data_IF_711255598900
#
_entry.id   IF_711255598900
#
_cell.length_a   1.000
_cell.length_b   1.000
_cell.length_c   1.000
_cell.angle_alpha   90.00
_cell.angle_beta   90.00
_cell.angle_gamma   90.00
#
_symmetry.space_group_name_H-M   'P 1'
#
loop_
_entity.id
_entity.type
_entity.pdbx_description
1 polymer ?
#
# COMPACT_ATOMS: atom_id res chain seq x y z
N UNK A 1 7.02 21.08 -8.20
CA UNK A 1 6.91 20.32 -9.18
C UNK A 1 5.69 20.36 -10.03
N UNK A 2 5.31 19.90 -10.61
CA UNK A 2 4.36 19.95 -11.71
C UNK A 2 3.54 18.87 -10.83
N UNK A 3 2.17 19.18 -10.93
CA UNK A 3 1.30 18.25 -10.22
C UNK A 3 1.05 16.94 -10.97
N UNK A 4 -0.17 15.83 -10.69
CA UNK A 4 -0.34 14.74 -11.32
C UNK A 4 -1.08 15.04 -12.54
N UNK A 5 -0.34 13.81 -13.76
CA UNK A 5 -0.83 13.91 -15.09
C UNK A 5 -2.24 13.24 -15.42
N UNK A 6 -3.34 13.30 -14.51
CA UNK A 6 -4.41 12.62 -14.90
C UNK A 6 -4.92 12.55 -15.90
N UNK A 7 -4.75 13.19 -17.28
CA UNK A 7 -5.05 13.30 -18.83
C UNK A 7 -4.48 12.04 -19.06
N UNK A 8 -2.70 12.03 -18.87
CA UNK A 8 -1.67 11.31 -19.45
C UNK A 8 -2.27 9.62 -18.60
N UNK A 9 -2.83 9.72 -17.50
CA UNK A 9 -3.38 8.47 -16.73
C UNK A 9 -4.46 7.98 -17.15
N UNK A 10 -5.61 8.50 -17.72
CA UNK A 10 -6.38 8.31 -18.50
C UNK A 10 -6.11 7.86 -19.96
N UNK A 11 -5.11 8.52 -20.39
CA UNK A 11 -4.92 8.31 -22.24
C UNK A 11 -4.22 6.78 -22.06
N UNK A 12 -3.66 6.39 -20.95
CA UNK A 12 -2.58 5.03 -20.67
C UNK A 12 -4.01 4.17 -20.92
N UNK A 13 -4.88 4.34 -19.55
CA UNK A 13 -6.10 3.07 -19.64
C UNK A 13 -6.85 3.21 -20.77
N UNK A 14 -6.77 3.89 -21.61
CA UNK A 14 -7.56 3.88 -23.16
C UNK A 14 -7.11 3.01 -23.99
N UNK A 15 -5.81 3.04 -23.90
CA UNK A 15 -5.30 2.63 -24.63
C UNK A 15 -5.01 0.69 -24.74
N UNK A 16 -5.16 0.13 -23.11
CA UNK A 16 -5.99 -0.99 -23.17
C UNK A 16 -7.27 -1.46 -23.71
N UNK A 17 -8.29 -0.32 -23.94
CA UNK A 17 -9.37 -0.64 -24.55
C UNK A 17 -10.11 -1.62 -25.50
N UNK A 18 -8.98 -1.25 -26.87
CA UNK A 18 -8.87 -2.07 -28.02
C UNK A 18 -8.84 -3.85 -27.93
N UNK A 19 -7.63 -3.71 -26.80
CA UNK A 19 -7.24 -5.23 -26.54
C UNK A 19 -8.46 -6.27 -25.78
N UNK A 20 -9.15 -5.42 -25.08
CA UNK A 20 -10.14 -5.56 -23.81
C UNK A 20 -11.36 -6.05 -25.17
N UNK A 21 -10.98 -5.51 -26.13
CA UNK A 21 -12.82 -4.99 -26.55
C UNK A 21 -14.05 -4.46 -26.34
N UNK A 22 -13.86 -3.35 -25.31
CA UNK A 22 -14.44 -2.41 -24.34
C UNK A 22 -14.31 -1.09 -25.29
N UNK A 23 -15.69 -0.17 -24.96
CA UNK A 23 -15.65 1.19 -25.75
C UNK A 23 -15.88 2.21 -24.70
N UNK A 24 -16.40 1.62 -23.36
CA UNK A 24 -16.36 2.73 -21.95
C UNK A 24 -15.94 1.25 -21.06
N UNK A 25 -15.54 1.91 -20.03
CA UNK A 25 -14.97 1.15 -18.51
C UNK A 25 -16.15 2.78 -17.76
N UNK A 26 -16.66 1.44 -16.75
CA UNK A 26 -16.93 2.09 -14.95
C UNK A 26 -15.86 1.84 -13.88
N UNK A 27 -15.15 2.90 -13.38
CA UNK A 27 -14.35 2.80 -12.86
C UNK A 27 -15.02 2.91 -11.43
N UNK A 28 -14.92 2.03 -10.31
CA UNK A 28 -15.66 2.22 -9.09
C UNK A 28 -14.99 2.25 -7.93
N UNK A 29 -13.71 1.54 -8.17
CA UNK A 29 -12.68 1.38 -6.97
C UNK A 29 -11.95 2.76 -6.47
N UNK A 30 -12.09 3.32 -5.52
CA UNK A 30 -12.06 4.49 -4.44
C UNK A 30 -10.36 5.50 -5.08
N UNK A 31 -9.39 4.53 -4.49
CA UNK A 31 -8.02 4.62 -5.47
C UNK A 31 -8.00 4.27 -6.89
N UNK A 32 -8.68 4.17 -7.44
CA UNK A 32 -8.33 3.74 -9.15
C UNK A 32 -9.13 5.53 -9.70
N UNK A 33 -10.32 5.50 -9.19
CA UNK A 33 -11.02 6.90 -9.42
C UNK A 33 -10.27 8.19 -8.90
N UNK A 34 -9.64 8.22 -7.64
CA UNK A 34 -8.53 8.94 -7.05
C UNK A 34 -7.50 9.17 -8.26
N UNK A 35 -6.76 8.01 -8.56
CA UNK A 35 -5.81 7.87 -9.45
C UNK A 35 -5.97 8.66 -10.65
N UNK A 36 -6.75 8.33 -11.17
CA UNK A 36 -7.10 9.02 -12.66
C UNK A 36 -8.23 10.62 -12.86
N UNK A 37 -8.44 10.93 -11.57
CA UNK A 37 -9.14 11.91 -11.02
C UNK A 37 -8.73 13.14 -10.06
N UNK A 38 -8.07 13.00 -9.32
CA UNK A 38 -7.66 13.23 -8.14
C UNK A 38 -8.75 13.95 -7.17
N UNK A 39 -10.06 13.18 -7.12
CA UNK A 39 -10.93 13.15 -6.45
C UNK A 39 -10.63 12.59 -4.75
N UNK A 40 -10.83 13.08 -3.69
CA UNK A 40 -10.02 12.53 -2.27
C UNK A 40 -11.56 12.01 -1.38
N UNK A 41 -12.14 12.25 -2.02
CA UNK A 41 -13.87 11.91 -1.41
C UNK A 41 -14.30 10.50 -2.03
N UNK A 42 -15.41 9.95 -1.54
CA UNK A 42 -15.62 8.93 -1.13
C UNK A 42 -17.17 8.23 -2.35
N UNK A 43 -17.29 7.27 -2.22
CA UNK A 43 -18.74 7.16 -3.04
C UNK A 43 -19.00 7.60 -4.51
N UNK A 44 -18.19 7.57 -5.56
CA UNK A 44 -17.90 8.43 -6.62
C UNK A 44 -17.60 7.17 -7.19
N UNK A 45 -17.98 6.73 -8.82
CA UNK A 45 -17.88 6.57 -9.85
C UNK A 45 -16.98 6.92 -10.95
N UNK A 46 -16.09 6.85 -11.98
CA UNK A 46 -15.63 7.25 -13.08
C UNK A 46 -16.14 6.98 -14.32
N UNK A 47 -16.93 7.12 -15.09
CA UNK A 47 -16.95 6.66 -16.82
C UNK A 47 -15.95 7.17 -17.31
N UNK A 48 -15.56 6.31 -18.44
CA UNK A 48 -14.16 6.35 -18.91
C UNK A 48 -14.92 6.11 -20.62
N UNK A 49 -14.46 6.77 -21.56
CA UNK A 49 -14.64 6.68 -23.00
C UNK A 49 -13.34 6.97 -23.74
N UNK A 50 -13.58 7.08 -25.42
CA UNK A 50 -12.49 7.67 -26.10
C UNK A 50 -12.93 9.12 -25.96
N UNK A 51 -14.87 9.29 -25.79
CA UNK A 51 -15.31 10.74 -26.19
C UNK A 51 -15.82 11.16 -24.79
N UNK A 52 -16.24 10.49 -23.60
CA UNK A 52 -16.58 11.27 -22.62
C UNK A 52 -15.75 10.47 -21.04
N UNK A 53 -16.02 11.07 -20.06
CA UNK A 53 -15.09 10.95 -18.72
C UNK A 53 -15.94 11.98 -18.27
N UNK A 54 -16.95 11.37 -17.17
CA UNK A 54 -18.20 11.47 -16.29
C UNK A 54 -17.42 11.34 -15.21
N UNK A 55 -17.95 12.00 -14.15
CA UNK A 55 -17.55 11.24 -12.48
C UNK A 55 -18.74 11.51 -12.18
N UNK A 56 -19.29 10.51 -11.40
CA UNK A 56 -20.47 10.41 -11.07
C UNK A 56 -20.17 10.58 -9.49
N UNK A 57 -21.53 11.32 -9.20
CA UNK A 57 -21.36 11.48 -7.24
C UNK A 57 -22.01 12.54 -6.66
N UNK A 58 -22.44 12.44 -5.83
CA UNK A 58 -23.82 13.45 -4.84
C UNK A 58 -23.12 14.35 -4.81
N UNK A 59 -24.43 15.23 -3.81
CA UNK A 59 -24.44 16.91 -3.65
C UNK A 59 -23.51 17.21 -2.85
N UNK A 60 -23.23 16.21 -1.98
CA UNK A 60 -21.99 16.26 -0.54
C UNK A 60 -20.54 16.64 -1.04
N UNK A 61 -20.43 16.28 -2.04
CA UNK A 61 -18.98 16.37 -2.86
C UNK A 61 -19.46 17.75 -4.46
N UNK A 62 -19.99 18.38 -4.40
CA UNK A 62 -20.70 19.32 -5.41
C UNK A 62 -19.59 20.77 -5.80
N UNK A 63 -18.82 20.78 -4.33
CA UNK A 63 -17.81 22.34 -3.89
C UNK A 63 -16.59 21.52 -3.97
N UNK A 64 -16.18 19.97 -3.52
CA UNK A 64 -15.34 19.38 -3.71
C UNK A 64 -14.49 19.39 -5.18
N UNK A 65 -15.70 18.18 -5.96
CA UNK A 65 -15.46 17.92 -6.84
C UNK A 65 -15.00 19.21 -8.56
N UNK A 66 -15.67 20.38 -7.68
CA UNK A 66 -15.17 21.75 -8.44
C UNK A 66 -13.89 22.29 -8.20
N UNK A 67 -13.06 21.75 -6.99
CA UNK A 67 -12.18 22.39 -6.23
C UNK A 67 -10.95 21.30 -7.35
N UNK A 68 -11.10 19.83 -6.81
CA UNK A 68 -9.97 19.26 -7.37
C UNK A 68 -9.80 18.16 -8.97
N UNK A 69 -10.76 18.09 -9.21
CA UNK A 69 -11.36 17.23 -10.32
C UNK A 69 -11.36 18.59 -11.63
N UNK A 70 -10.32 19.16 -12.30
CA UNK A 70 -10.20 19.60 -14.04
C UNK A 70 -10.51 18.97 -14.64
N UNK A 71 -11.09 19.36 -15.72
CA UNK A 71 -11.33 18.71 -16.93
C UNK A 71 -11.82 17.08 -17.17
N UNK A 72 -12.82 17.44 -16.29
CA UNK A 72 -13.83 16.54 -16.49
C UNK A 72 -15.08 16.40 -16.65
N UNK A 73 -16.58 15.74 -17.00
CA UNK A 73 -17.95 16.25 -16.90
C UNK A 73 -17.75 15.66 -15.41
N UNK A 74 -19.35 16.51 -15.28
CA UNK A 74 -19.49 15.68 -13.65
C UNK A 74 -21.35 15.24 -13.58
N UNK A 75 -21.52 14.38 -13.31
CA UNK A 75 -23.31 13.90 -12.91
C UNK A 75 -23.37 13.92 -11.50
N UNK A 76 -23.77 15.17 -10.82
CA UNK A 76 -24.17 15.29 -9.58
C UNK A 76 -25.60 14.48 -9.56
N UNK A 77 -25.64 13.26 -8.67
CA UNK A 77 -27.25 12.54 -8.79
C UNK A 77 -27.73 13.09 -7.51
N UNK A 78 -29.38 12.96 -7.34
CA UNK A 78 -30.12 13.41 -6.46
C UNK A 78 -30.09 12.32 -5.40
N UNK A 79 -29.97 12.49 -3.72
CA UNK A 79 -30.09 11.81 -3.44
C UNK A 79 -31.19 10.09 -3.20
N UNK A 80 -32.46 10.63 -4.15
CA UNK A 80 -33.21 9.61 -4.16
C UNK A 80 -32.29 8.68 -5.53
N UNK A 81 -31.88 9.21 -6.43
CA UNK A 81 -31.27 8.42 -7.52
C UNK A 81 -29.53 7.52 -6.81
N UNK A 82 -30.32 6.08 -6.77
CA UNK A 82 -28.72 5.27 -7.00
C UNK A 82 -28.20 5.49 -8.08
N UNK A 83 -26.64 5.09 -7.61
CA UNK A 83 -25.60 5.34 -8.37
C UNK A 83 -25.49 3.80 -9.69
N UNK A 84 -26.24 3.08 -9.87
CA UNK A 84 -26.76 2.11 -10.74
C UNK A 84 -27.68 2.82 -11.67
N UNK A 85 -28.71 3.89 -11.43
CA UNK A 85 -29.38 4.41 -12.46
C UNK A 85 -28.33 5.95 -13.10
N UNK A 86 -27.59 6.17 -12.15
CA UNK A 86 -26.84 7.27 -12.72
C UNK A 86 -26.01 6.81 -13.10
N UNK A 87 -25.30 5.97 -13.21
CA UNK A 87 -24.17 4.93 -14.32
C UNK A 87 -25.22 4.56 -15.59
N UNK A 88 -26.10 4.19 -15.62
CA UNK A 88 -26.76 4.00 -16.92
C UNK A 88 -27.21 4.80 -17.66
N UNK A 89 -27.28 5.69 -17.10
CA UNK A 89 -28.00 7.27 -17.47
C UNK A 89 -26.43 7.70 -18.45
N UNK A 90 -25.68 7.80 -18.04
CA UNK A 90 -24.39 8.14 -18.98
C UNK A 90 -24.29 7.04 -19.43
N UNK A 91 -24.14 5.56 -19.45
CA UNK A 91 -23.61 4.68 -20.25
C UNK A 91 -24.91 5.00 -21.73
N UNK A 92 -25.73 5.06 -21.48
CA UNK A 92 -26.64 5.47 -22.54
C UNK A 92 -26.55 6.16 -23.61
N UNK A 93 -26.45 7.79 -22.38
CA UNK A 93 -25.80 9.28 -23.37
C UNK A 93 -24.56 9.14 -24.25
N UNK A 94 -23.47 8.09 -23.85
CA UNK A 94 -22.67 7.85 -24.38
C UNK A 94 -22.60 6.98 -25.32
N UNK A 95 -23.78 6.37 -25.34
CA UNK A 95 -23.96 5.22 -26.82
C UNK A 95 -22.46 4.22 -26.79
N UNK A 96 -22.25 3.54 -25.43
CA UNK A 96 -21.50 2.12 -25.37
C UNK A 96 -22.47 1.45 -25.44
N UNK A 97 -21.38 0.55 -26.04
CA UNK A 97 -21.78 -1.11 -26.56
C UNK A 97 -21.40 -2.08 -25.75
N UNK A 98 -20.20 -1.71 -25.22
CA UNK A 98 -19.22 -3.20 -24.27
C UNK A 98 -18.87 -2.12 -23.16
N UNK A 99 -19.14 -2.23 -22.11
CA UNK A 99 -18.90 -1.62 -21.32
C UNK A 99 -18.21 -2.78 -20.18
N UNK A 100 -16.82 -2.31 -20.14
CA UNK A 100 -15.97 -3.11 -19.11
C UNK A 100 -16.64 -2.57 -17.58
N UNK A 101 -15.93 -2.78 -16.52
CA UNK A 101 -16.57 -2.59 -15.17
C UNK A 101 -15.25 -3.41 -14.22
N UNK A 102 -14.95 -2.59 -12.92
CA UNK A 102 -13.61 -3.14 -12.42
C UNK A 102 -14.42 -4.29 -11.38
N UNK A 103 -14.47 -5.60 -11.90
CA UNK A 103 -14.91 -6.96 -11.33
C UNK A 103 -13.75 -7.06 -9.61
N UNK A 104 -13.12 -6.12 -9.40
CA UNK A 104 -12.33 -6.26 -8.17
C UNK A 104 -13.29 -5.42 -6.96
N UNK A 105 -13.58 -4.64 -7.66
CA UNK A 105 -14.46 -3.42 -7.06
C UNK A 105 -15.53 -3.10 -6.86
N UNK A 106 -16.37 -3.91 -7.87
CA UNK A 106 -17.83 -3.96 -7.61
C UNK A 106 -18.27 -5.34 -6.65
N UNK A 107 -18.82 -4.77 -6.04
CA UNK A 107 -19.79 -5.87 -4.79
C UNK A 107 -21.10 -6.76 -5.95
N UNK A 108 -21.16 -8.04 -6.14
CA UNK A 108 -22.12 -8.70 -6.22
C UNK A 108 -23.68 -7.40 -6.55
N UNK A 109 -23.89 -7.22 -5.53
CA UNK A 109 -25.28 -6.25 -5.42
C UNK A 109 -25.02 -5.36 -6.53
N UNK A 110 -23.85 -4.46 -6.56
CA UNK A 110 -24.04 -3.52 -7.32
C UNK A 110 -23.58 -4.01 -8.45
N UNK A 111 -23.32 -4.90 -9.06
CA UNK A 111 -23.05 -5.42 -10.35
C UNK A 111 -24.35 -5.86 -10.62
N UNK A 112 -25.20 -6.72 -10.31
CA UNK A 112 -26.76 -6.88 -10.38
C UNK A 112 -27.45 -5.92 -10.81
N UNK A 113 -27.49 -4.50 -9.88
CA UNK A 113 -28.12 -3.96 -9.65
C UNK A 113 -27.68 -2.56 -10.83
N UNK A 114 -27.05 -2.73 -11.74
CA UNK A 114 -25.97 -2.08 -12.58
C UNK A 114 -26.86 -2.77 -14.29
N UNK A 115 -26.28 -4.37 -14.29
CA UNK A 115 -27.02 -4.93 -15.16
C UNK A 115 -28.37 -5.08 -15.26
N UNK A 116 -28.93 -5.31 -14.12
CA UNK A 116 -30.64 -4.90 -14.29
C UNK A 116 -31.22 -3.28 -14.97
N UNK A 117 -30.22 -2.49 -15.29
CA UNK A 117 -30.61 -1.35 -15.72
C UNK A 117 -30.24 -0.77 -16.86
N UNK A 118 -28.63 -1.54 -17.21
CA UNK A 118 -27.87 -1.03 -18.51
C UNK A 118 -28.83 -2.65 -19.22
N UNK A 119 -29.53 -1.85 -20.28
CA UNK A 119 -30.32 -2.55 -21.81
C UNK A 119 -29.64 -1.76 -22.66
N UNK A 120 -28.10 -0.79 -22.76
CA UNK A 120 -27.85 -0.81 -24.16
C UNK A 120 -26.60 -1.17 -24.38
N UNK A 121 -26.05 -2.00 -23.59
CA UNK A 121 -24.57 -2.59 -23.38
C UNK A 121 -24.34 -3.52 -23.10
N UNK A 122 -23.23 -4.63 -23.53
CA UNK A 122 -22.58 -5.65 -22.71
C UNK A 122 -22.01 -5.40 -21.84
N UNK A 123 -21.96 -6.06 -20.41
CA UNK A 123 -21.29 -5.57 -19.21
C UNK A 123 -19.74 -6.58 -19.68
N UNK A 124 -18.89 -6.50 -19.61
CA UNK A 124 -17.66 -6.95 -19.76
C UNK A 124 -16.78 -6.83 -18.57
N UNK A 125 -16.43 -8.06 -17.67
CA UNK A 125 -15.58 -8.15 -16.62
C UNK A 125 -14.36 -7.84 -16.96
N UNK A 126 -13.71 -6.86 -16.09
CA UNK A 126 -12.23 -6.35 -16.05
C UNK A 126 -11.53 -6.46 -15.04
N UNK A 127 -10.32 -6.83 -14.97
CA UNK A 127 -9.71 -6.71 -13.71
C UNK A 127 -8.42 -6.47 -13.85
N UNK A 128 -7.65 -5.61 -13.21
CA UNK A 128 -6.17 -4.81 -12.98
C UNK A 128 -5.79 -3.77 -13.67
N UNK A 129 -6.68 -3.44 -14.60
CA UNK A 129 -6.69 -2.29 -15.55
C UNK A 129 -5.80 -1.18 -15.35
N UNK A 130 -6.43 -0.79 -14.07
CA UNK A 130 -6.16 0.47 -13.74
C UNK A 130 -4.74 0.57 -12.56
N UNK A 131 -4.67 -1.10 -11.77
CA UNK A 131 -4.09 -1.24 -11.05
C UNK A 131 -2.13 -1.56 -11.84
N UNK A 132 -2.44 -2.28 -12.80
CA UNK A 132 -1.19 -1.75 -13.72
C UNK A 132 -0.53 -0.72 -14.41
N UNK A 133 -1.48 0.43 -14.35
CA UNK A 133 -0.78 1.71 -14.30
C UNK A 133 -0.29 2.32 -13.10
N UNK A 134 -0.72 1.89 -12.14
CA UNK A 134 -0.28 2.36 -10.24
C UNK A 134 0.70 1.67 -10.37
N UNK A 135 1.43 0.25 -10.87
CA UNK A 135 2.22 -0.33 -10.41
C UNK A 135 3.82 0.61 -11.01
N UNK A 136 3.64 1.49 -12.05
CA UNK A 136 4.85 2.34 -12.13
C UNK A 136 4.45 3.45 -12.11
N UNK A 137 5.18 4.01 -11.13
CA UNK A 137 5.15 5.33 -10.07
C UNK A 137 5.85 6.22 -10.98
N UNK A 138 4.96 7.72 -11.45
CA UNK A 138 5.56 8.53 -11.94
C UNK A 138 6.24 9.66 -11.02
N UNK A 139 6.96 10.59 -11.44
CA UNK A 139 7.80 11.26 -10.42
C UNK A 139 7.29 12.21 -9.20
N UNK A 140 5.93 12.02 -9.56
CA UNK A 140 4.87 13.56 -8.67
C UNK A 140 4.73 11.86 -7.82
N UNK A 141 4.13 10.90 -8.10
CA UNK A 141 3.68 9.42 -6.88
C UNK A 141 5.29 9.42 -6.42
N UNK A 142 6.07 9.11 -6.88
CA UNK A 142 7.50 8.86 -5.89
C UNK A 142 7.66 9.85 -5.07
N UNK A 143 7.61 11.36 -5.01
CA UNK A 143 7.19 12.79 -4.59
C UNK A 143 6.50 11.94 -3.26
N UNK A 144 5.21 11.70 -3.57
CA UNK A 144 4.15 11.58 -2.31
C UNK A 144 4.69 10.23 -1.42
N UNK A 145 5.11 9.11 -1.79
CA UNK A 145 5.53 8.50 -1.39
C UNK A 145 7.31 8.60 -0.57
N UNK A 146 7.96 9.30 -1.07
CA UNK A 146 9.09 9.82 -0.17
C UNK A 146 8.80 11.04 0.68
N UNK A 147 7.15 11.42 1.20
CA UNK A 147 6.66 12.38 2.03
C UNK A 147 6.39 11.76 3.34
N UNK A 148 5.06 10.35 2.24
CA UNK A 148 4.99 9.55 3.35
C UNK A 148 6.19 8.62 4.42
N UNK A 149 6.79 8.36 3.53
CA UNK A 149 8.14 8.34 4.26
C UNK A 149 8.77 8.82 5.28
N UNK A 150 9.26 9.93 4.95
CA UNK A 150 9.68 11.27 5.63
C UNK A 150 8.50 11.48 6.95
N UNK A 151 7.53 11.28 6.74
CA UNK A 151 6.70 11.77 7.97
C UNK A 151 6.79 10.04 9.07
N UNK A 152 6.82 8.86 8.55
CA UNK A 152 6.24 7.60 9.07
C UNK A 152 7.75 7.58 9.79
N UNK A 153 9.30 7.75 9.07
CA UNK A 153 10.41 8.28 9.89
C UNK A 153 10.57 9.26 11.08
N UNK A 154 9.86 10.29 10.80
CA UNK A 154 9.95 11.36 11.78
C UNK A 154 9.07 10.87 13.47
N UNK A 155 7.88 10.29 12.53
CA UNK A 155 6.82 9.24 13.79
C UNK A 155 7.45 8.44 14.46
N UNK A 156 8.49 7.45 14.10
CA UNK A 156 9.68 6.81 14.91
C UNK A 156 10.38 6.79 15.94
N UNK A 157 10.84 8.13 15.56
CA UNK A 157 12.10 9.25 15.96
C UNK A 157 11.26 9.71 17.38
N UNK A 158 10.31 10.09 17.19
CA UNK A 158 9.63 10.45 18.52
C UNK A 158 9.54 9.28 19.32
N UNK A 159 8.53 8.35 18.99
CA UNK A 159 8.49 7.21 19.62
C UNK A 159 9.48 6.52 20.17
N UNK A 160 10.60 6.55 19.75
CA UNK A 160 12.12 5.73 19.68
C UNK A 160 12.94 6.33 21.03
N UNK A 161 12.73 8.02 21.14
CA UNK A 161 13.00 9.47 22.26
C UNK A 161 12.39 9.03 23.03
N UNK A 162 11.31 8.61 22.97
CA UNK A 162 10.26 8.70 24.53
C UNK A 162 9.38 7.39 25.12
N UNK A 163 10.73 6.58 24.16
CA UNK A 163 10.04 5.00 25.10
C UNK A 163 10.36 4.37 26.74
N UNK A 164 9.66 4.17 27.33
CA UNK A 164 9.56 3.75 28.65
C UNK A 164 9.48 2.03 29.11
N UNK A 165 9.79 2.02 29.68
CA UNK A 165 9.38 0.77 30.44
C UNK A 165 8.21 0.35 30.77
N UNK A 166 7.67 1.05 31.06
CA UNK A 166 5.83 1.23 31.65
C UNK A 166 4.98 1.68 30.59
N UNK A 167 5.71 1.76 29.40
CA UNK A 167 4.27 1.79 27.95
C UNK A 167 3.85 0.68 27.70
N UNK A 168 2.35 0.59 26.72
CA UNK A 168 2.14 -0.31 26.45
C UNK A 168 2.42 -0.36 25.20
N UNK A 169 1.56 -1.46 24.15
CA UNK A 169 2.01 -1.63 22.73
C UNK A 169 0.87 -0.75 22.30
N UNK A 170 -0.09 -0.54 22.91
CA UNK A 170 -1.42 0.59 22.92
C UNK A 170 -1.22 1.72 22.71
N UNK A 171 0.11 2.38 23.60
CA UNK A 171 0.72 3.39 24.19
C UNK A 171 1.61 4.30 23.34
N UNK A 172 2.36 2.82 22.81
CA UNK A 172 3.31 3.28 21.75
C UNK A 172 2.68 3.39 20.15
N UNK A 173 1.36 2.77 19.82
CA UNK A 173 0.89 2.96 19.12
C UNK A 173 0.30 4.21 18.53
N UNK A 174 -0.62 4.64 19.55
CA UNK A 174 -0.98 6.22 19.14
C UNK A 174 0.40 7.31 19.74
N UNK A 175 0.90 6.90 20.22
CA UNK A 175 2.26 8.01 20.53
C UNK A 175 3.02 7.65 18.85
N UNK A 176 2.83 6.74 17.88
CA UNK A 176 3.50 6.90 16.55
C UNK A 176 2.26 7.58 15.90
N UNK A 177 0.80 6.99 15.86
CA UNK A 177 -0.05 8.32 15.04
C UNK A 177 -0.19 9.35 15.39
N UNK A 178 -0.18 9.89 16.52
CA UNK A 178 -0.12 10.74 16.62
C UNK A 178 1.60 12.19 16.16
N UNK A 179 2.65 11.25 16.23
CA UNK A 179 3.61 12.00 16.05
C UNK A 179 3.45 11.62 14.38
N UNK A 180 3.26 10.91 13.88
CA UNK A 180 3.07 11.44 12.24
C UNK A 180 2.10 12.23 11.92
N UNK A 181 1.14 12.23 12.32
CA UNK A 181 0.20 13.65 12.11
C UNK A 181 0.83 14.77 12.42
N UNK A 182 1.77 14.85 13.22
CA UNK A 182 2.52 16.11 13.58
C UNK A 182 3.67 16.64 12.42
N UNK A 183 4.15 15.65 11.66
CA UNK A 183 4.82 15.80 10.40
C UNK A 183 4.00 16.09 9.41
N UNK A 184 2.93 15.97 9.63
CA UNK A 184 1.57 16.30 8.08
C UNK A 184 1.03 15.26 7.67
N UNK A 185 0.99 13.94 8.03
CA UNK A 185 0.42 12.73 8.00
C UNK A 185 -1.05 13.23 8.13
N UNK A 186 -2.13 12.36 7.17
CA UNK A 186 -2.99 12.45 7.28
C UNK A 186 -3.59 11.57 8.46
N UNK A 187 -2.85 10.82 8.78
CA UNK A 187 -2.77 9.35 9.29
C UNK A 187 -1.96 8.18 9.40
N UNK A 188 -1.88 7.47 9.76
CA UNK A 188 -1.01 5.99 9.58
C UNK A 188 -1.99 5.34 8.00
N UNK A 189 -0.98 4.80 7.63
CA UNK A 189 -1.30 4.42 6.27
C UNK A 189 -2.07 2.53 6.17
N UNK A 190 -1.81 1.91 7.10
CA UNK A 190 -2.50 0.76 7.99
C UNK A 190 -2.22 1.04 9.41
N UNK A 191 -3.20 -0.07 10.45
CA UNK A 191 -3.13 0.07 11.66
C UNK A 191 -1.88 -0.23 11.98
N UNK A 192 -0.77 0.58 12.77
CA UNK A 192 0.50 0.37 13.38
C UNK A 192 0.65 -1.18 14.04
N UNK A 193 1.03 -1.81 13.51
CA UNK A 193 1.78 -3.41 14.76
C UNK A 193 2.74 -2.88 15.23
N UNK A 194 2.41 -3.13 16.58
CA UNK A 194 3.35 -3.22 17.69
C UNK A 194 3.23 -3.81 18.86
N UNK A 195 4.54 -5.06 18.72
CA UNK A 195 4.08 -6.45 19.29
C UNK A 195 5.43 -6.47 20.03
N UNK A 196 5.20 -6.41 21.64
CA UNK A 196 6.44 -6.90 22.78
C UNK A 196 6.26 -8.02 23.01
N UNK A 197 7.47 -8.92 22.47
CA UNK A 197 8.06 -10.39 22.54
C UNK A 197 6.95 -11.24 22.24
N UNK A 198 6.04 -12.08 22.33
CA UNK A 198 4.87 -12.84 21.99
C UNK A 198 4.19 -11.99 20.70
N UNK A 199 3.69 -11.18 20.78
CA UNK A 199 2.86 -10.51 20.33
C UNK A 199 3.49 -9.88 18.86
N UNK A 200 4.63 -10.20 18.78
CA UNK A 200 5.64 -9.50 17.85
C UNK A 200 5.90 -11.08 17.05
N UNK A 201 5.47 -12.06 17.86
CA UNK A 201 5.40 -13.01 16.90
C UNK A 201 4.07 -13.68 15.96
N UNK A 202 3.41 -12.36 15.70
CA UNK A 202 1.95 -12.79 15.12
C UNK A 202 2.30 -11.67 14.01
N UNK A 203 2.39 -11.63 12.84
CA UNK A 203 2.31 -10.50 11.70
C UNK A 203 1.92 -9.58 11.51
N UNK A 204 0.40 -10.04 12.16
CA UNK A 204 -0.47 -9.18 11.79
C UNK A 204 -1.49 -8.86 13.42
N UNK A 205 -0.39 -8.89 14.17
CA UNK A 205 -0.69 -8.42 15.52
C UNK A 205 -1.48 -6.65 16.02
N UNK A 206 -2.65 -7.27 16.82
CA UNK A 206 -3.37 -5.50 17.26
C UNK A 206 -2.52 -5.38 18.53
N UNK A 207 -2.20 -4.38 18.37
CA UNK A 207 -1.50 -3.76 19.98
C UNK A 207 -2.47 -3.65 20.98
N UNK A 208 -1.73 -4.47 22.00
CA UNK A 208 -2.12 -5.03 23.41
C UNK A 208 -1.38 -4.15 24.44
N UNK A 209 -1.83 -4.86 25.92
CA UNK A 209 -1.21 -4.31 26.99
C UNK A 209 -0.01 -4.71 27.41
N UNK A 210 0.94 -5.40 26.54
CA UNK A 210 1.99 -5.86 27.03
C UNK A 210 2.79 -4.80 27.54
N UNK A 211 3.49 -4.82 28.45
CA UNK A 211 4.40 -3.61 28.48
C UNK A 211 5.90 -3.83 27.77
N UNK A 212 6.43 -2.38 27.41
CA UNK A 212 7.62 -2.95 27.00
C UNK A 212 9.18 -3.78 28.18
N UNK A 213 8.91 -3.72 29.20
CA UNK A 213 9.90 -4.21 29.79
C UNK A 213 9.02 -6.14 30.13
N UNK A 214 8.21 -6.33 29.57
CA UNK A 214 7.56 -7.49 29.39
C UNK A 214 8.89 -8.66 28.57
N UNK A 215 9.24 -7.61 27.71
CA UNK A 215 10.39 -8.52 26.38
C UNK A 215 11.70 -7.42 26.28
N UNK A 216 12.60 -8.08 25.55
CA UNK A 216 13.40 -6.95 25.16
C UNK A 216 13.43 -6.91 24.02
N UNK A 217 12.74 -7.35 23.50
CA UNK A 217 12.16 -7.50 21.30
C UNK A 217 11.14 -6.61 21.59
N UNK A 218 11.08 -5.67 20.76
CA UNK A 218 9.73 -4.90 20.31
C UNK A 218 9.28 -4.69 18.65
N UNK A 219 8.84 -5.44 18.57
CA UNK A 219 8.60 -5.16 16.55
C UNK A 219 7.51 -4.07 16.37
N UNK A 220 7.83 -3.06 15.96
CA UNK A 220 7.18 -2.18 15.39
C UNK A 220 7.00 -2.22 13.36
N UNK A 221 6.09 -2.15 13.18
CA UNK A 221 5.38 -2.52 11.76
C UNK A 221 4.49 -1.30 11.42
N UNK A 222 4.39 0.20 11.02
CA UNK A 222 3.96 1.53 10.53
C UNK A 222 4.25 2.01 8.86
N UNK A 223 3.01 2.68 8.71
CA UNK A 223 3.63 3.68 8.00
C UNK A 223 2.76 5.06 7.84
N UNK A 224 2.74 6.03 7.10
CA UNK A 224 2.41 7.34 6.68
C UNK A 224 1.36 7.65 5.73
N UNK A 225 0.20 7.60 5.61
CA UNK A 225 -0.62 8.41 4.89
C UNK A 225 -0.41 9.63 4.45
N UNK A 226 -0.18 10.43 2.98
CA UNK A 226 -0.16 11.81 2.82
C UNK A 226 -1.64 12.26 3.07
N UNK A 227 -1.46 13.72 2.40
CA UNK A 227 -2.83 14.33 2.42
C UNK A 227 -3.44 13.92 0.39
N UNK A 228 -2.05 13.71 -0.54
CA UNK A 228 -2.43 12.76 -1.65
C UNK A 228 -2.82 11.57 -1.58
N UNK A 229 -2.93 10.98 -0.03
CA UNK A 229 -3.50 9.37 0.05
C UNK A 229 -2.09 8.32 -0.31
N UNK A 230 -1.09 8.01 -0.94
CA UNK A 230 -0.12 7.66 -0.83
C UNK A 230 0.62 7.67 0.60
N UNK A 231 1.14 6.47 0.76
CA UNK A 231 1.21 5.60 1.94
C UNK A 231 2.67 5.04 1.73
N UNK A 232 3.13 4.95 3.21
CA UNK A 232 4.99 3.85 2.86
C UNK A 232 4.13 2.71 4.05
N UNK A 233 5.59 2.25 4.11
CA UNK A 233 5.78 1.00 4.80
C UNK A 233 6.84 0.73 5.27
N UNK A 234 6.76 0.45 6.77
CA UNK A 234 8.20 0.33 7.66
C UNK A 234 8.21 -0.67 8.54
N UNK A 235 9.14 -1.99 8.67
CA UNK A 235 9.44 -2.54 9.79
C UNK A 235 10.58 -2.57 10.69
N UNK A 236 10.88 -1.87 12.16
CA UNK A 236 11.55 -2.58 12.95
C UNK A 236 11.61 -3.13 14.01
N UNK A 237 12.64 -3.57 14.37
CA UNK A 237 12.77 -4.57 15.71
C UNK A 237 13.91 -3.31 16.81
N UNK A 238 13.01 -2.72 17.94
CA UNK A 238 14.12 -2.20 18.73
C UNK A 238 13.99 -3.02 19.90
N UNK A 239 15.11 -3.55 20.29
CA UNK A 239 16.15 -3.63 21.44
C UNK A 239 16.30 -3.30 22.95
N UNK A 240 15.53 -3.26 23.66
CA UNK A 240 14.61 -3.01 24.87
C UNK A 240 16.05 -3.66 26.66
N UNK A 241 16.31 -4.43 26.12
CA UNK A 241 16.89 -4.90 26.89
C UNK A 241 18.16 -5.81 26.57
N UNK A 242 19.02 -7.02 27.35
CA UNK A 242 18.96 -8.11 27.15
C UNK A 242 18.80 -9.12 26.71
N UNK A 243 19.34 -9.49 25.02
CA UNK A 243 18.78 -10.56 24.19
C UNK A 243 19.43 -11.83 24.53
N UNK A 244 18.24 -12.65 24.68
CA UNK A 244 19.37 -14.38 24.06
C UNK A 244 20.31 -14.41 23.04
N UNK A 245 20.55 -15.49 22.84
CA UNK A 245 21.48 -15.50 21.72
C UNK A 245 20.73 -15.87 20.42
N UNK A 246 19.66 -16.80 21.12
CA UNK A 246 18.90 -17.13 19.85
C UNK A 246 17.89 -15.97 19.02
N UNK A 247 17.64 -15.20 19.83
CA UNK A 247 17.34 -13.69 19.66
C UNK A 247 18.07 -12.82 18.40
N UNK A 248 19.36 -12.60 18.79
CA UNK A 248 20.49 -12.25 18.03
C UNK A 248 20.67 -12.95 16.88
N UNK A 249 20.52 -14.53 16.85
CA UNK A 249 20.81 -15.39 15.40
C UNK A 249 19.47 -14.64 14.78
N UNK A 250 18.18 -14.63 15.65
CA UNK A 250 17.15 -14.59 14.47
C UNK A 250 17.26 -13.14 13.90
N UNK A 251 17.51 -12.18 14.41
CA UNK A 251 17.76 -11.13 13.76
C UNK A 251 18.72 -10.84 12.56
N UNK A 252 19.91 -11.11 13.07
CA UNK A 252 20.91 -11.05 11.94
C UNK A 252 20.52 -12.17 11.14
N UNK A 253 19.76 -13.27 11.01
CA UNK A 253 19.13 -13.70 10.02
C UNK A 253 18.72 -13.09 9.26
N UNK A 254 17.27 -12.49 9.71
CA UNK A 254 16.43 -11.56 8.62
C UNK A 254 17.17 -10.51 8.25
N UNK A 255 17.91 -9.90 8.58
CA UNK A 255 18.86 -8.84 8.28
C UNK A 255 19.52 -8.85 7.05
N UNK A 256 20.49 -10.39 7.10
CA UNK A 256 20.76 -11.15 6.13
C UNK A 256 20.12 -11.46 5.39
N UNK A 257 19.11 -11.79 5.19
CA UNK A 257 17.97 -11.96 4.51
C UNK A 257 17.59 -11.08 3.50
N UNK A 258 17.43 -9.85 4.38
CA UNK A 258 16.24 -8.67 3.67
C UNK A 258 17.99 -7.85 2.73
N UNK A 259 18.70 -7.98 3.31
CA UNK A 259 20.10 -7.51 2.82
C UNK A 259 20.43 -8.10 1.19
N UNK A 260 20.31 -9.32 1.36
CA UNK A 260 20.55 -9.85 0.13
C UNK A 260 19.28 -10.15 -1.43
N UNK A 261 18.01 -10.32 -0.49
CA UNK A 261 17.21 -9.95 -1.56
C UNK A 261 16.87 -8.54 -1.87
N UNK A 262 17.04 -7.81 -1.22
CA UNK A 262 17.24 -6.10 -1.69
C UNK A 262 18.31 -6.00 -2.75
N UNK A 263 19.35 -6.54 -2.78
CA UNK A 263 20.78 -6.28 -3.45
C UNK A 263 20.34 -7.49 -4.92
N UNK A 264 19.11 -8.07 -5.20
CA UNK A 264 18.65 -9.20 -6.06
C UNK A 264 18.07 -7.58 -6.91
N UNK A 265 17.11 -7.07 -6.28
CA UNK A 265 16.55 -5.99 -7.08
C UNK A 265 16.54 -5.55 -8.28
N UNK A 266 16.58 -5.44 -9.21
CA UNK A 266 16.81 -4.70 -10.29
C UNK A 266 15.53 -5.06 -12.00
N UNK A 267 15.58 -4.45 -12.86
CA UNK A 267 14.62 -4.41 -14.04
C UNK A 267 14.97 -5.78 -14.63
N UNK A 268 13.84 -6.84 -14.57
CA UNK A 268 14.11 -8.17 -15.36
C UNK A 268 13.93 -9.65 -14.19
N UNK A 269 14.11 -8.98 -13.03
CA UNK A 269 13.82 -9.79 -11.53
C UNK A 269 12.80 -10.36 -11.56
N UNK A 270 12.27 -11.29 -11.57
CA UNK A 270 10.82 -12.40 -11.24
C UNK A 270 10.60 -11.98 -9.91
N UNK A 271 9.50 -11.44 -9.21
CA UNK A 271 9.64 -11.56 -7.77
C UNK A 271 9.40 -12.74 -7.37
N UNK A 272 9.67 -13.91 -8.02
CA UNK A 272 9.78 -15.38 -7.49
C UNK A 272 11.19 -14.98 -6.89
N UNK A 273 12.24 -14.80 -7.84
CA UNK A 273 13.18 -15.14 -7.53
C UNK A 273 13.91 -14.20 -6.67
N UNK A 274 13.66 -13.18 -6.20
CA UNK A 274 13.85 -12.39 -5.19
C UNK A 274 13.81 -13.04 -4.05
N UNK A 275 12.15 -13.50 -3.52
CA UNK A 275 11.65 -14.14 -2.84
C UNK A 275 12.37 -15.49 -2.49
N UNK A 276 12.62 -16.18 -3.19
CA UNK A 276 13.69 -17.19 -2.74
C UNK A 276 15.12 -17.04 -2.60
N UNK A 277 15.51 -15.86 -2.64
CA UNK A 277 16.88 -15.51 -2.26
C UNK A 277 16.71 -15.28 -0.51
N UNK A 278 15.71 -14.40 0.25
CA UNK A 278 15.58 -14.52 1.46
C UNK A 278 15.36 -15.32 2.17
N UNK A 279 14.40 -16.09 1.68
CA UNK A 279 13.98 -17.63 1.66
C UNK A 279 14.63 -18.64 2.20
N UNK A 280 16.00 -19.11 0.90
CA UNK A 280 17.17 -19.60 1.21
C UNK A 280 17.92 -19.27 2.34
N UNK A 281 17.93 -18.07 2.80
CA UNK A 281 18.56 -17.46 3.89
C UNK A 281 18.30 -18.25 5.36
N UNK A 282 16.91 -17.86 5.20
CA UNK A 282 16.16 -18.03 6.46
C UNK A 282 15.90 -19.67 6.36
N UNK A 283 16.12 -20.60 5.38
CA UNK A 283 16.07 -22.02 5.32
C UNK A 283 17.24 -22.55 5.95
N UNK A 284 18.41 -21.97 5.51
CA UNK A 284 20.04 -22.09 5.61
C UNK A 284 20.10 -22.04 7.35
N UNK A 285 19.47 -21.09 7.79
CA UNK A 285 19.73 -20.96 9.48
C UNK A 285 18.59 -22.18 10.32
N UNK A 286 17.94 -22.77 9.59
CA UNK A 286 16.36 -23.46 10.48
C UNK A 286 15.54 -22.83 10.51
N UNK A 287 15.27 -21.98 9.90
CA UNK A 287 14.09 -21.63 10.27
C UNK A 287 13.03 -21.19 9.32
N UNK A 288 13.09 -22.16 8.25
CA UNK A 288 12.20 -22.01 6.75
C UNK A 288 10.87 -22.25 7.69
N UNK A 289 10.25 -22.94 8.81
CA UNK A 289 9.07 -23.05 9.10
C UNK A 289 8.38 -21.99 9.58
N UNK A 290 8.97 -21.16 10.03
CA UNK A 290 8.70 -19.38 10.71
C UNK A 290 8.81 -18.62 9.75
N UNK A 291 8.78 -18.56 8.59
CA UNK A 291 8.51 -17.39 7.32
C UNK A 291 7.36 -17.68 6.49
N UNK A 292 6.32 -17.23 6.85
CA UNK A 292 4.90 -17.99 6.32
C UNK A 292 4.47 -17.27 5.53
N UNK A 293 4.82 -15.92 4.83
CA UNK A 293 4.23 -15.00 3.84
C UNK A 293 5.08 -14.76 2.64
N UNK A 294 4.80 -13.72 1.98
CA UNK A 294 5.48 -13.20 0.75
C UNK A 294 6.23 -12.16 1.30
N UNK A 295 7.79 -11.91 0.72
CA UNK A 295 8.76 -10.93 0.27
C UNK A 295 8.62 -9.70 0.48
N UNK A 296 7.29 -9.62 -0.15
CA UNK A 296 6.42 -8.25 -0.32
C UNK A 296 5.70 -7.83 -0.85
N UNK A 297 5.19 -6.91 -1.70
CA UNK A 297 4.00 -5.82 -1.97
C UNK A 297 5.15 -4.90 -2.66
N UNK A 298 4.27 -4.24 -3.63
CA UNK A 298 3.86 -3.10 -4.12
C UNK A 298 3.20 -2.14 -3.37
N UNK A 299 2.89 -0.98 -2.97
CA UNK A 299 2.24 0.06 -2.65
C UNK A 299 2.51 1.44 -3.32
N UNK A 300 1.06 2.14 -2.72
CA UNK A 300 1.01 3.71 -3.23
C UNK A 300 -0.04 4.12 -2.40
N UNK A 301 -1.17 4.39 -3.57
CA UNK A 301 -2.52 4.92 -2.77
C UNK A 301 -3.55 3.64 -2.18
N UNK A 302 -2.89 1.98 -2.18
CA UNK A 302 -3.24 1.40 -1.73
C UNK A 302 -2.35 0.60 -1.00
N UNK A 303 -2.09 0.24 0.21
CA UNK A 303 -0.55 -0.39 1.17
C UNK A 303 -0.46 -1.64 0.50
N UNK A 304 -1.33 -2.48 -0.07
CA UNK A 304 -1.25 -3.45 -0.86
C UNK A 304 -1.45 -3.42 -2.19
N UNK A 305 -0.79 -3.31 -3.24
CA UNK A 305 -1.08 -3.02 -4.79
C UNK A 305 -0.76 -4.38 -5.16
N UNK A 306 -1.08 -4.09 -6.19
CA UNK A 306 -1.05 -5.75 -7.40
C UNK A 306 0.21 -6.70 -8.04
N UNK A 307 1.32 -6.01 -7.48
CA UNK A 307 3.03 -6.33 -7.34
C UNK A 307 3.22 -7.40 -6.20
N UNK A 308 3.46 -8.46 -6.23
CA UNK A 308 3.36 -9.09 -5.43
C UNK A 308 4.71 -10.10 -5.23
N UNK A 309 5.73 -9.87 -4.05
CA UNK A 309 7.23 -10.50 -4.44
C UNK A 309 6.94 -11.89 -3.36
N UNK A 310 6.27 -13.30 -4.28
CA UNK A 310 6.19 -13.94 -3.19
C UNK A 310 6.61 -15.23 -3.81
N UNK A 311 7.16 -16.55 -3.40
CA UNK A 311 7.42 -18.07 -4.00
C UNK A 311 6.76 -18.43 -5.14
N UNK A 312 5.19 -17.86 -5.89
CA UNK A 312 4.42 -18.12 -6.83
C UNK A 312 4.22 -16.99 -8.59
N UNK A 313 4.64 -15.50 -7.73
CA UNK A 313 4.85 -14.67 -8.16
C UNK A 313 5.69 -14.74 -9.53
N UNK A 314 5.44 -14.93 -10.62
CA UNK A 314 6.33 -14.62 -12.21
C UNK A 314 6.64 -13.52 -12.63
N UNK A 315 5.94 -12.30 -11.70
CA UNK A 315 5.55 -10.79 -11.99
C UNK A 315 7.31 -10.46 -12.15
N UNK A 316 7.52 -9.79 -13.14
CA UNK A 316 8.77 -9.29 -14.03
C UNK A 316 8.59 -7.93 -13.15
N UNK A 317 10.02 -7.43 -12.53
CA UNK A 317 10.16 -6.13 -11.96
C UNK A 317 10.69 -5.23 -12.85
N UNK A 318 9.84 -3.78 -13.45
CA UNK A 318 9.87 -2.52 -14.22
C UNK A 318 10.33 -1.90 -13.38
N UNK A 319 11.26 -0.65 -13.88
CA UNK A 319 11.69 0.95 -13.46
C UNK A 319 10.51 1.44 -13.33
N UNK A 320 10.44 2.22 -11.99
CA UNK A 320 9.56 3.01 -11.01
C UNK A 320 8.19 2.17 -10.87
N UNK A 321 8.50 0.88 -10.18
CA UNK A 321 8.04 0.13 -9.60
C UNK A 321 8.34 0.68 -7.68
N UNK A 322 7.59 0.64 -7.09
CA UNK A 322 8.17 0.45 -5.63
C UNK A 322 7.63 -0.43 -5.15
N UNK A 323 8.19 -1.17 -4.13
CA UNK A 323 7.70 -2.09 -3.12
C UNK A 323 8.28 -2.80 -2.29
N UNK A 324 7.79 -3.16 -1.34
CA UNK A 324 8.48 -3.53 0.23
C UNK A 324 9.23 -4.99 0.19
N UNK A 325 10.73 -4.84 1.08
CA UNK A 325 11.11 -6.05 1.33
C UNK A 325 11.06 -6.24 3.10
N UNK A 326 10.76 -7.29 3.51
CA UNK A 326 10.20 -7.42 4.22
C UNK A 326 9.81 -8.98 5.07
N UNK A 327 11.53 -9.87 4.78
CA UNK A 327 11.51 -11.08 5.93
C UNK A 327 10.91 -11.18 7.07
N UNK A 328 10.79 -12.16 7.26
CA UNK A 328 10.20 -12.25 8.73
C UNK A 328 10.59 -13.61 9.41
N UNK A 329 10.88 -14.15 10.69
CA UNK A 329 10.79 -14.95 11.33
C UNK A 329 10.17 -14.89 12.58
N UNK A 330 8.87 -15.57 12.52
CA UNK A 330 8.15 -15.31 13.64
C UNK A 330 7.89 -16.80 14.77
N UNK A 331 8.83 -17.18 15.95
CA UNK A 331 8.69 -17.93 16.77
C UNK A 331 7.20 -18.02 17.72
N UNK A 332 6.44 -18.89 17.36
CA UNK A 332 4.66 -18.82 18.48
C UNK A 332 5.25 -18.89 19.81
N UNK A 333 4.80 -17.94 20.38
CA UNK A 333 4.68 -17.50 22.12
C UNK A 333 6.03 -17.38 22.58
N UNK A 334 6.43 -16.42 21.69
CA UNK A 334 8.34 -16.16 21.97
C UNK A 334 8.72 -14.51 21.73
N UNK A 335 8.62 -14.45 20.45
CA UNK A 335 8.89 -13.07 19.74
C UNK A 335 9.23 -13.28 18.58
N UNK A 336 9.03 -12.32 17.48
CA UNK A 336 9.17 -12.48 16.09
C UNK A 336 9.70 -11.38 15.61
N UNK A 337 10.89 -11.01 14.51
CA UNK A 337 12.05 -10.16 14.20
C UNK A 337 10.72 -9.83 12.24
N UNK A 338 10.83 -8.68 11.75
CA UNK A 338 10.71 -8.38 10.55
C UNK A 338 11.51 -7.10 10.01
N UNK A 339 12.54 -7.36 9.32
CA UNK A 339 12.94 -6.20 8.90
C UNK A 339 12.54 -5.87 7.34
N UNK A 340 12.26 -4.23 7.29
CA UNK A 340 11.24 -4.13 6.06
C UNK A 340 11.80 -2.68 5.32
N UNK A 341 12.62 -2.33 4.14
CA UNK A 341 12.56 -1.31 3.73
C UNK A 341 12.03 -0.86 2.57
N UNK A 342 11.06 -0.19 2.28
CA UNK A 342 10.40 1.13 1.07
C UNK A 342 11.61 0.85 -0.76
N UNK A 343 11.87 0.01 -1.26
CA UNK A 343 12.70 -0.39 -2.70
C UNK A 343 11.94 0.23 -3.92
N UNK A 344 12.41 1.49 -4.43
CA UNK A 344 12.50 1.77 -5.89
C UNK A 344 13.13 1.08 -6.71
N UNK A 345 12.67 0.27 -7.96
CA UNK A 345 12.82 -0.29 -9.08
C UNK A 345 13.65 1.04 -9.63
N UNK A 346 15.31 1.19 -10.21
CA UNK A 346 15.57 2.20 -11.16
C UNK A 346 15.92 1.86 -12.23
N UNK A 347 16.33 2.20 -13.47
CA UNK A 347 16.79 1.85 -14.72
C UNK A 347 17.53 0.70 -14.47
N UNK A 348 18.35 0.81 -13.29
CA UNK A 348 19.81 -0.17 -13.79
C UNK A 348 19.62 -0.96 -12.50
N UNK A 349 19.08 -0.91 -11.50
CA UNK A 349 18.99 -1.65 -10.15
C UNK A 349 17.80 -1.18 -9.10
N UNK A 350 18.27 -0.36 -8.45
CA UNK A 350 17.38 -0.01 -7.32
C UNK A 350 17.49 1.09 -6.33
N UNK A 351 17.03 1.41 -5.33
CA UNK A 351 17.21 2.90 -4.40
C UNK A 351 16.16 1.94 -2.89
N UNK A 352 17.04 2.72 -2.14
CA UNK A 352 16.41 2.02 -0.97
C UNK A 352 15.68 3.52 -0.43
N UNK A 353 14.68 3.53 -0.47
CA UNK A 353 13.66 4.86 -0.28
C UNK A 353 13.98 5.51 1.17
N UNK A 354 13.77 4.01 2.10
CA UNK A 354 13.75 4.07 3.95
C UNK A 354 14.86 4.40 4.56
N UNK A 355 15.24 5.26 5.18
CA UNK A 355 16.57 5.62 5.92
C UNK A 355 16.84 5.37 7.32
N UNK A 356 15.50 4.70 8.03
CA UNK A 356 15.63 4.53 9.40
C UNK A 356 16.38 3.04 9.64
N UNK A 357 18.05 3.63 10.36
CA UNK A 357 18.78 2.03 10.28
C UNK A 357 18.28 0.73 10.97
N UNK A 358 18.68 -0.15 10.16
CA UNK A 358 18.41 -1.59 10.28
C UNK A 358 19.67 -2.35 11.09
N UNK A 359 20.75 -2.13 11.37
CA UNK A 359 21.82 -2.95 11.83
C UNK A 359 21.12 -3.11 13.65
N UNK A 360 22.02 -4.20 13.93
CA UNK A 360 21.82 -4.97 15.22
C UNK A 360 21.64 -3.79 16.50
N UNK A 361 23.15 -3.16 16.17
CA UNK A 361 23.87 -1.99 17.33
C UNK A 361 22.51 -0.91 17.63
N UNK A 362 21.83 -0.36 16.61
CA UNK A 362 21.10 0.55 16.40
C UNK A 362 19.71 0.41 16.47
N UNK A 363 19.48 -1.01 16.46
CA UNK A 363 18.04 -1.18 16.99
C UNK A 363 17.81 -1.12 18.51
N UNK A 364 19.62 -1.15 19.07
CA UNK A 364 19.04 -1.04 20.59
C UNK A 364 18.50 0.37 21.10
N UNK A 365 17.46 0.28 22.23
CA UNK A 365 17.23 1.60 22.90
C UNK A 365 18.04 1.63 24.41
N UNK A 366 18.44 2.44 25.03
CA UNK A 366 18.57 2.65 26.09
C UNK A 366 17.58 3.83 26.93
N UNK A 367 16.51 3.47 27.83
CA UNK A 367 15.38 4.19 28.30
C UNK A 367 16.58 5.36 29.21
N UNK A 368 15.99 6.74 28.80
CA UNK A 368 16.09 7.80 29.65
C UNK A 368 15.82 7.64 31.14
N UNK A 369 17.09 8.16 32.05
CA UNK A 369 16.51 7.62 33.16
C UNK A 369 16.03 8.79 33.78
#
# INVERSE_FOLDING_TARGET
>A
MPGPNYTSRRSGLLRAFKNIGIDGLMISGESNVRYLTGFTGDSSWLYLSKTARVLISDSRYTTQIANECSGLDVDIRDARKPMSVAAAEVVKQSKTRRLGFEADHLTVTQHTALQGRIESAELVSTSGLTERLREIKDKWELTQIREAIYQAERGIGVVRSSLRPDQTERDIRYTLEAAMRSFGATGPGFEPIVGVGPTGALPHAHAGDLTVSESPMLLIDWGAETRSGYRSDLTRVFVTGRVTKQMRTVYDTVLKAQQKAIAAIKPGATCKAVDSIARKVIANAGFEKFFGHGLGHGFGLDIHESVRMSPISEQVLEPGMVVTVEPGIYLPGKFGVRIEDDILVTNTGHEVLTSVPREFDDAVVEFLA
#
